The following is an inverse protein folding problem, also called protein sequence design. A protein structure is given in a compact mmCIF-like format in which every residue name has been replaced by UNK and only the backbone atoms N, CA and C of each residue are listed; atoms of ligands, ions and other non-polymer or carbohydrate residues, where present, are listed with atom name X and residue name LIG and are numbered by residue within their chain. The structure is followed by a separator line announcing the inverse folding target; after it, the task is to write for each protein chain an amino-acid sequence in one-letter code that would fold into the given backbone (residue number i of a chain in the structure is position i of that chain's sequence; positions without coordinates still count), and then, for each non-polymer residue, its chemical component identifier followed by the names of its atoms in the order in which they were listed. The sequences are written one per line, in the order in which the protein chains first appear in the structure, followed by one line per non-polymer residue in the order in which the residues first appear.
data_IF_544011472096
#
_entry.id   IF_544011472096
#
_cell.length_a   1.000
_cell.length_b   1.000
_cell.length_c   1.000
_cell.angle_alpha   90.00
_cell.angle_beta   90.00
_cell.angle_gamma   90.00
#
_symmetry.space_group_name_H-M   'P 1'
#
loop_
_entity.id
_entity.type
_entity.pdbx_description
1 polymer ?
#
# COMPACT_ATOMS: atom_id res chain seq x y z
N UNK A 1 31.60 16.08 23.38
CA UNK A 1 30.45 15.14 24.01
C UNK A 1 29.57 16.40 23.24
N UNK A 2 29.48 17.53 22.41
CA UNK A 2 28.70 18.01 22.34
C UNK A 2 27.76 17.84 20.89
N UNK A 3 28.03 16.72 20.32
CA UNK A 3 27.29 15.88 19.46
C UNK A 3 25.85 15.67 19.77
N UNK A 4 26.16 14.74 21.11
CA UNK A 4 25.14 14.54 21.66
C UNK A 4 23.99 14.90 21.85
N UNK A 5 24.18 16.16 22.63
CA UNK A 5 23.39 17.27 22.82
C UNK A 5 22.35 17.46 21.49
N UNK A 6 22.76 17.57 20.03
CA UNK A 6 22.52 17.32 19.10
C UNK A 6 21.68 16.27 18.75
N UNK A 7 22.14 15.23 18.66
CA UNK A 7 22.07 13.74 18.21
C UNK A 7 20.53 13.59 18.75
N UNK A 8 20.37 13.74 20.55
CA UNK A 8 19.86 12.76 20.98
C UNK A 8 18.01 13.69 21.13
N UNK A 9 17.78 14.89 21.06
CA UNK A 9 16.51 15.36 20.19
C UNK A 9 16.69 15.35 18.78
N UNK A 10 17.20 15.16 18.06
CA UNK A 10 16.96 14.99 16.35
C UNK A 10 16.37 13.53 16.66
N UNK A 11 17.02 12.21 16.91
CA UNK A 11 16.83 11.36 17.05
C UNK A 11 15.10 10.80 17.57
N UNK A 12 15.30 11.55 18.95
CA UNK A 12 13.75 11.73 19.01
C UNK A 12 12.51 12.12 18.11
N UNK A 13 12.74 13.26 17.77
CA UNK A 13 12.11 13.65 16.85
C UNK A 13 11.85 13.10 15.36
N UNK A 14 12.69 12.14 15.14
CA UNK A 14 12.68 11.59 13.94
C UNK A 14 11.97 10.34 14.57
N UNK A 15 12.08 9.58 15.68
CA UNK A 15 11.25 8.65 15.77
C UNK A 15 9.61 8.80 16.16
N UNK A 16 9.25 10.03 16.96
CA UNK A 16 8.25 10.79 16.78
C UNK A 16 7.28 11.14 14.71
N UNK A 17 8.21 11.32 14.55
CA UNK A 17 7.82 11.72 12.76
C UNK A 17 7.33 10.33 12.12
N UNK A 18 8.22 9.42 12.03
CA UNK A 18 8.19 8.26 11.60
C UNK A 18 6.95 7.64 12.72
N UNK A 19 6.79 7.44 13.70
CA UNK A 19 5.56 7.13 14.59
C UNK A 19 4.32 7.87 14.18
N UNK A 20 3.82 9.16 14.19
CA UNK A 20 3.07 9.99 13.09
C UNK A 20 2.70 9.37 11.93
N UNK A 21 3.77 9.36 11.02
CA UNK A 21 3.29 8.81 9.81
C UNK A 21 2.78 7.85 9.58
N UNK A 22 3.23 6.40 10.54
CA UNK A 22 2.62 5.60 10.69
C UNK A 22 1.38 5.34 11.27
N UNK A 23 1.35 6.02 12.18
CA UNK A 23 -0.54 6.18 12.77
C UNK A 23 -1.47 6.89 11.79
N UNK A 24 -0.83 7.46 10.86
CA UNK A 24 -1.61 8.30 10.12
C UNK A 24 -1.16 6.94 8.79
N UNK A 25 -1.16 6.79 8.32
CA UNK A 25 -1.09 5.44 7.26
C UNK A 25 -2.21 4.04 7.77
N UNK A 26 -1.85 3.55 9.14
CA UNK A 26 -2.94 2.55 9.59
C UNK A 26 -4.61 3.48 9.43
N UNK A 27 -4.79 4.75 9.98
CA UNK A 27 -5.72 5.34 10.40
C UNK A 27 -6.31 6.05 8.43
N UNK A 28 -5.41 5.67 7.46
CA UNK A 28 -5.59 6.43 6.10
C UNK A 28 -6.42 5.44 5.52
N UNK A 29 -6.44 3.61 5.91
CA UNK A 29 -7.67 2.66 5.32
C UNK A 29 -6.60 2.12 4.19
N UNK A 30 -5.05 2.61 3.76
CA UNK A 30 -4.31 2.09 3.24
C UNK A 30 -4.21 0.24 2.59
N UNK A 31 -4.95 0.07 3.59
CA UNK A 31 -4.63 -1.66 3.63
C UNK A 31 -6.08 -2.53 3.50
N UNK A 32 -6.89 -1.86 3.44
CA UNK A 32 -8.10 -2.26 3.33
C UNK A 32 -8.78 -2.27 1.87
N UNK A 33 -7.27 -1.69 0.82
CA UNK A 33 -7.60 -2.09 -0.18
C UNK A 33 -6.85 -2.95 -1.05
N UNK A 34 -6.23 -3.95 -0.17
CA UNK A 34 -5.19 -4.94 -0.40
C UNK A 34 -6.04 -6.32 -0.96
N UNK A 35 -7.48 -6.08 -0.63
CA UNK A 35 -8.35 -7.48 -1.05
C UNK A 35 -8.49 -6.94 -2.40
N UNK A 36 -8.43 -5.97 -2.64
CA UNK A 36 -8.90 -5.43 -4.62
C UNK A 36 -8.12 -6.03 -5.69
N UNK A 37 -6.88 -6.06 -5.44
CA UNK A 37 -5.43 -6.68 -6.38
C UNK A 37 -5.81 -8.33 -6.09
N UNK A 38 -5.84 -8.70 -4.54
CA UNK A 38 -5.33 -10.11 -4.84
C UNK A 38 -6.95 -10.93 -5.51
N UNK A 39 -7.96 -10.80 -5.81
CA UNK A 39 -9.62 -11.19 -5.98
C UNK A 39 -9.43 -10.83 -7.76
N UNK A 40 -8.63 -9.80 -8.48
CA UNK A 40 -8.05 -9.80 -10.03
C UNK A 40 -6.97 -10.90 -9.83
N UNK A 41 -5.93 -11.43 -9.36
CA UNK A 41 -4.70 -11.99 -9.80
C UNK A 41 -5.35 -13.87 -10.48
N UNK A 42 -6.64 -13.84 -8.85
CA UNK A 42 -6.64 -15.22 -8.31
C UNK A 42 -7.92 -15.49 -9.95
N UNK A 43 -8.93 -14.48 -10.15
CA UNK A 43 -9.71 -14.22 -11.08
C UNK A 43 -9.31 -14.31 -12.65
N UNK A 44 -8.11 -13.97 -12.94
CA UNK A 44 -7.36 -13.80 -14.44
C UNK A 44 -7.31 -15.04 -15.31
N UNK A 45 -7.15 -16.00 -14.69
CA UNK A 45 -7.07 -17.75 -14.81
C UNK A 45 -8.30 -17.91 -15.75
N UNK A 46 -9.57 -17.52 -15.88
CA UNK A 46 -10.46 -18.34 -16.60
C UNK A 46 -11.18 -17.74 -17.38
N UNK A 47 -10.81 -17.43 -18.21
CA UNK A 47 -11.34 -17.06 -19.50
C UNK A 47 -10.53 -17.38 -21.26
N UNK A 48 -10.64 -18.44 -21.25
CA UNK A 48 -10.82 -18.48 -22.64
C UNK A 48 -11.98 -18.68 -23.30
N UNK A 49 -11.76 -17.91 -24.22
CA UNK A 49 -12.35 -17.81 -25.14
C UNK A 49 -13.85 -17.34 -25.76
N UNK A 50 -14.42 -16.81 -25.30
CA UNK A 50 -15.87 -15.63 -26.34
C UNK A 50 -15.24 -14.85 -26.78
N UNK A 51 -15.00 -14.23 -28.29
CA UNK A 51 -16.31 -13.89 -29.15
C UNK A 51 -15.53 -14.49 -30.13
N UNK A 52 -15.60 -15.92 -31.16
CA UNK A 52 -15.44 -16.30 -32.87
C UNK A 52 -16.49 -16.26 -32.84
N UNK A 53 -17.32 -15.64 -32.49
CA UNK A 53 -18.97 -15.75 -33.20
C UNK A 53 -20.02 -14.53 -32.88
N UNK A 54 -19.51 -13.26 -33.99
CA UNK A 54 -20.49 -12.77 -34.32
C UNK A 54 -20.33 -12.40 -35.68
N UNK A 55 -20.53 -13.11 -37.14
CA UNK A 55 -22.14 -12.94 -36.87
C UNK A 55 -22.48 -11.84 -37.41
N UNK A 56 -21.94 -10.47 -38.25
CA UNK A 56 -22.48 -9.76 -38.96
C UNK A 56 -21.86 -9.74 -39.95
N UNK A 57 -22.23 -9.44 -40.80
CA UNK A 57 -23.17 -9.32 -41.84
C UNK A 57 -23.35 -9.88 -43.14
#
# INVERSE_FOLDING_TARGET
MDILYLLIPLSLVLVFLVGAVFWWALRSGQFDDLEGPAYRVLMDDDRPGQEEGRRTL
#
